data_IF_201368372369
#
_entry.id   IF_201368372369
#
_cell.length_a   1.000
_cell.length_b   1.000
_cell.length_c   1.000
_cell.angle_alpha   90.00
_cell.angle_beta   90.00
_cell.angle_gamma   90.00
#
_symmetry.space_group_name_H-M   'P 1'
#
loop_
_entity.id
_entity.type
_entity.pdbx_description
1 polymer ?
#
# COMPACT_ATOMS: atom_id res chain seq x y z
N UNK A 1 1.63 1.03 -13.34
CA UNK A 1 1.79 0.32 -12.21
C UNK A 1 2.55 1.40 -11.03
N UNK A 2 2.17 2.30 -10.41
CA UNK A 2 2.66 2.82 -9.63
C UNK A 2 3.28 1.79 -8.45
N UNK A 3 4.31 2.11 -7.86
CA UNK A 3 4.83 1.77 -6.46
C UNK A 3 3.57 1.60 -5.28
N UNK A 4 2.85 2.36 -4.86
CA UNK A 4 2.01 2.10 -3.95
C UNK A 4 1.08 1.35 -3.87
N UNK A 5 0.32 1.21 -4.99
CA UNK A 5 -0.73 0.01 -5.61
C UNK A 5 -0.17 -1.28 -5.22
N UNK A 6 0.54 -1.67 -6.01
CA UNK A 6 1.62 -2.91 -5.85
C UNK A 6 2.22 -3.45 -4.95
N UNK A 7 2.82 -1.97 -3.79
CA UNK A 7 3.30 -2.54 -2.41
C UNK A 7 2.14 -2.61 -1.93
N UNK A 8 0.86 -2.05 -2.05
CA UNK A 8 -0.18 -2.41 -1.09
C UNK A 8 -1.05 -3.65 -1.39
N UNK A 9 -1.24 -3.78 -2.77
CA UNK A 9 -1.60 -5.48 -3.29
C UNK A 9 -1.07 -6.47 -2.89
N UNK A 10 0.69 -6.47 -3.23
CA UNK A 10 0.99 -7.60 -2.26
C UNK A 10 0.93 -7.67 -0.45
N UNK A 11 0.79 -6.55 0.21
CA UNK A 11 0.57 -6.69 1.46
C UNK A 11 -1.10 -7.29 1.70
N UNK A 12 -1.63 -6.70 1.27
CA UNK A 12 -3.30 -7.34 0.95
C UNK A 12 -3.49 -8.94 1.03
N UNK A 13 -2.29 -9.43 0.18
CA UNK A 13 -2.40 -11.03 -0.68
C UNK A 13 -1.22 -11.75 0.76
N UNK A 14 -0.34 -10.91 1.23
CA UNK A 14 0.62 -11.83 1.77
C UNK A 14 -0.05 -12.18 2.96
N UNK A 15 -0.99 -11.19 3.72
CA UNK A 15 -1.31 -10.95 5.29
C UNK A 15 -2.67 -11.25 5.09
N UNK A 16 -3.52 -12.03 4.26
CA UNK A 16 -4.70 -12.26 3.97
C UNK A 16 -5.57 -11.24 4.44
N UNK A 17 -5.80 -9.90 4.17
CA UNK A 17 -6.35 -8.94 4.48
C UNK A 17 -7.44 -8.13 3.03
N UNK A 18 -8.14 -8.77 3.22
CA UNK A 18 -9.51 -7.93 2.21
C UNK A 18 -9.31 -6.31 1.95
N UNK A 19 -9.35 -6.31 0.56
CA UNK A 19 -9.42 -4.79 0.59
C UNK A 19 -10.82 -3.80 1.37
N UNK A 20 -11.72 -4.04 1.94
CA UNK A 20 -12.82 -3.82 2.55
C UNK A 20 -12.16 -3.70 4.04
N UNK A 21 -11.97 -4.41 4.93
CA UNK A 21 -10.95 -4.51 6.04
C UNK A 21 -10.04 -3.41 6.10
N UNK A 22 -8.84 -3.34 4.58
CA UNK A 22 -8.54 -2.01 5.40
C UNK A 22 -9.43 -0.91 5.23
N UNK A 23 -10.09 -0.66 4.14
CA UNK A 23 -10.95 0.49 4.25
C UNK A 23 -12.31 1.23 5.18
N UNK A 24 -12.49 0.03 6.35
CA UNK A 24 -12.88 -0.13 7.33
C UNK A 24 -12.04 0.22 8.51
N UNK A 25 -10.91 0.08 8.63
CA UNK A 25 -9.97 0.45 9.38
C UNK A 25 -9.52 2.25 8.96
N UNK A 26 -9.82 2.44 8.07
CA UNK A 26 -9.07 4.15 7.03
C UNK A 26 -10.56 4.43 7.61
N UNK A 27 -11.51 4.20 7.92
CA UNK A 27 -12.85 5.02 7.85
C UNK A 27 -13.09 5.05 6.17
N UNK A 28 -12.76 4.91 5.30
CA UNK A 28 -12.98 5.39 3.81
C UNK A 28 -13.84 4.07 3.13
N UNK A 29 -14.44 4.65 1.95
CA UNK A 29 -15.13 3.61 1.15
C UNK A 29 -14.38 2.53 0.41
N UNK A 30 -14.88 1.62 0.42
CA UNK A 30 -14.05 0.48 -0.14
C UNK A 30 -13.42 0.14 -1.54
N UNK A 31 -14.47 1.31 -2.73
CA UNK A 31 -13.78 1.78 -3.89
C UNK A 31 -12.46 2.46 -3.80
N UNK A 32 -11.83 3.37 -2.98
CA UNK A 32 -10.59 4.45 -3.20
C UNK A 32 -9.91 2.75 -3.12
N UNK A 33 -9.65 1.99 -2.28
CA UNK A 33 -8.71 0.88 -2.25
C UNK A 33 -8.67 -0.33 -3.18
N UNK A 34 -9.69 0.03 -4.05
CA UNK A 34 -9.96 -0.71 -5.15
C UNK A 34 -8.43 0.08 -6.31
N UNK A 35 -9.18 1.59 -6.40
CA UNK A 35 -8.51 1.92 -7.08
C UNK A 35 -7.31 2.40 -7.04
N UNK A 36 -6.63 1.78 -5.72
CA UNK A 36 -5.37 1.88 -5.61
C UNK A 36 -4.60 0.13 -6.45
N UNK A 37 -5.58 -1.06 -5.63
CA UNK A 37 -4.77 -2.12 -6.03
C UNK A 37 -4.93 -2.82 -7.35
N UNK A 38 -6.42 -1.98 -7.92
CA UNK A 38 -6.26 -2.43 -9.16
C UNK A 38 -5.33 -0.85 -10.00
N UNK A 39 -5.19 -0.54 -9.68
CA UNK A 39 -4.00 0.31 -10.50
C UNK A 39 -4.68 1.32 -11.42
N UNK A 40 -6.06 1.89 -11.43
CA UNK A 40 -6.53 2.99 -11.77
C UNK A 40 -6.32 4.08 -10.98
N UNK A 41 -5.54 4.21 -10.12
CA UNK A 41 -5.42 5.22 -9.77
C UNK A 41 -3.98 5.48 -8.31
N UNK A 42 -3.13 6.02 -8.45
CA UNK A 42 -2.28 5.62 -6.89
C UNK A 42 -2.80 6.67 -5.92
N UNK A 43 -1.87 5.99 -4.70
CA UNK A 43 -2.60 7.00 -3.44
C UNK A 43 -1.47 7.80 -3.50
N UNK A 44 -1.97 9.26 -2.90
CA UNK A 44 -0.97 10.21 -2.84
C UNK A 44 0.00 10.48 -1.48
N UNK A 45 0.52 11.04 -1.23
CA UNK A 45 2.06 10.82 -0.60
C UNK A 45 1.47 10.77 0.71
N UNK A 46 0.60 12.02 1.43
CA UNK A 46 -0.01 11.61 2.39
C UNK A 46 -1.12 10.53 2.55
N UNK A 47 -2.05 9.96 1.78
CA UNK A 47 -2.27 8.85 1.48
C UNK A 47 -2.29 7.40 2.17
N UNK A 48 -0.14 7.44 1.47
CA UNK A 48 1.10 6.22 2.20
C UNK A 48 0.40 6.22 3.93
N UNK A 49 0.94 7.31 4.25
CA UNK A 49 0.78 7.48 5.75
C UNK A 49 -0.55 6.99 6.60
N UNK A 50 -1.88 7.29 5.79
CA UNK A 50 -3.12 6.57 5.72
C UNK A 50 -3.14 5.61 5.75
N UNK A 51 -2.87 4.83 4.44
CA UNK A 51 -2.67 3.29 4.36
C UNK A 51 -1.39 2.43 5.47
N UNK A 52 -0.54 2.81 5.83
CA UNK A 52 0.11 2.30 6.95
C UNK A 52 -0.21 2.35 8.08
N UNK A 53 -0.60 3.46 8.31
CA UNK A 53 -1.62 3.58 10.31
C UNK A 53 -2.93 2.93 9.88
N UNK A 54 -4.09 2.47 9.02
CA UNK A 54 -4.79 1.93 8.60
C UNK A 54 -4.56 -0.07 8.94
N UNK A 55 -3.26 0.00 8.05
CA UNK A 55 -2.53 -1.52 8.21
C UNK A 55 -2.12 -1.83 9.80
N UNK A 56 -1.58 -0.87 10.24
CA UNK A 56 -0.71 -0.83 11.51
C UNK A 56 -2.35 -1.34 12.78
N UNK A 57 -3.59 -0.69 12.62
CA UNK A 57 -4.97 -0.98 13.05
C UNK A 57 -4.92 -2.68 12.87
N UNK A 58 -4.42 -3.08 12.13
CA UNK A 58 -5.06 -5.04 11.32
C UNK A 58 -3.86 -5.16 12.00
N UNK A 59 -3.01 -5.20 11.46
CA UNK A 59 -1.32 -6.12 11.56
C UNK A 59 -0.42 -4.95 11.74
N UNK A 60 0.62 -5.06 12.83
CA UNK A 60 1.46 -4.14 12.69
C UNK A 60 2.37 -5.00 11.87
N UNK A 61 2.78 -6.42 11.15
CA UNK A 61 3.83 -6.50 10.42
C UNK A 61 3.04 -6.27 9.03
N UNK A 62 2.37 -6.44 9.33
CA UNK A 62 1.59 -5.88 7.73
C UNK A 62 1.86 -4.27 7.43
N UNK A 63 1.69 -3.57 8.21
CA UNK A 63 1.89 -2.25 8.38
C UNK A 63 3.43 -1.77 7.72
N UNK A 64 4.36 -2.53 8.45
CA UNK A 64 5.93 -2.66 8.51
C UNK A 64 6.22 -2.82 6.94
N UNK A 65 5.66 -4.27 6.80
CA UNK A 65 6.08 -5.03 5.04
C UNK A 65 5.73 -3.74 4.13
N UNK A 66 4.06 -2.87 4.49
CA UNK A 66 3.96 -2.05 3.53
C UNK A 66 5.13 -0.84 3.32
N UNK A 67 5.65 -0.53 4.28
CA UNK A 67 6.54 0.64 4.14
C UNK A 67 7.89 0.28 3.59
N UNK A 68 8.21 -1.28 3.93
CA UNK A 68 9.67 -1.46 3.55
C UNK A 68 9.55 -1.77 2.07
N UNK A 69 8.29 -2.72 1.83
CA UNK A 69 8.06 -2.91 -0.11
C UNK A 69 7.82 -1.58 -0.63
N UNK A 70 7.22 -0.58 -0.51
CA UNK A 70 7.28 1.18 -0.78
C UNK A 70 8.63 1.82 -0.74
N UNK A 71 9.56 1.34 -0.13
CA UNK A 71 10.73 2.24 -0.20
C UNK A 71 11.70 1.08 -0.71
N UNK A 72 11.87 -0.37 -1.00
CA UNK A 72 12.84 -0.76 -1.27
C UNK A 72 12.24 -1.19 -3.14
N UNK A 73 11.60 -0.72 -3.65
CA UNK A 73 11.00 -0.54 -5.02
C UNK A 73 11.72 0.79 -5.22
N UNK A 74 12.51 1.47 -4.56
CA UNK A 74 12.58 2.90 -5.02
C UNK A 74 14.36 2.81 -5.00
N UNK A 75 14.80 1.98 -5.00
CA UNK A 75 16.64 2.33 -4.86
C UNK A 75 16.60 1.21 -6.35
N UNK A 76 16.01 0.73 -6.93
CA UNK A 76 16.34 0.03 -8.47
C UNK A 76 16.08 1.29 -9.27
N UNK A 77 15.78 2.61 -9.30
CA UNK A 77 15.96 3.50 -10.04
C UNK A 77 17.06 4.54 -10.46
N UNK A 78 17.91 4.41 -9.34
CA UNK A 78 19.23 5.35 -8.73
C UNK A 78 20.67 4.71 -9.54
N UNK A 79 20.64 3.58 -10.17
CA UNK A 79 21.50 2.85 -11.16
C UNK A 79 22.01 2.86 -12.15
N UNK A 80 22.01 3.89 -13.38
CA UNK A 80 21.77 4.00 -14.33
C UNK A 80 22.08 5.09 -14.66
N UNK A 81 23.38 6.02 -14.39
CA UNK A 81 23.84 6.15 -15.17
C UNK A 81 25.40 6.90 -15.58
N UNK A 82 26.63 5.76 -15.37
CA UNK A 82 28.15 6.17 -15.52
C UNK A 82 28.68 6.42 -16.78
#
# INVERSE_FOLDING_TARGET
>A
MGKAGKSLKQVLETYDISQNRLAIAMGIRAANVNRWVNEVRDPGAETLLEIRNGLRKIDRAASDEFIRLYLADSEVADSEDE
#
